data_IF_908587266143
#
_entry.id   IF_908587266143
#
_cell.length_a   1.000
_cell.length_b   1.000
_cell.length_c   1.000
_cell.angle_alpha   90.00
_cell.angle_beta   90.00
_cell.angle_gamma   90.00
#
_symmetry.space_group_name_H-M   'P 1'
#
loop_
_entity.id
_entity.type
_entity.pdbx_description
1 polymer ?
#
# COMPACT_ATOMS: atom_id res chain seq x y z
N UNK A 1 31.19 -21.61 -82.08
CA UNK A 1 30.25 -20.90 -82.34
C UNK A 1 29.45 -20.96 -81.14
N UNK A 2 29.61 -20.02 -79.69
CA UNK A 2 29.11 -20.55 -78.58
C UNK A 2 28.11 -19.89 -78.23
N UNK A 3 26.88 -20.73 -77.74
CA UNK A 3 25.79 -20.25 -77.54
C UNK A 3 25.50 -20.29 -75.95
N UNK A 4 25.62 -18.98 -75.41
CA UNK A 4 25.40 -18.79 -74.08
C UNK A 4 23.95 -19.16 -73.43
N UNK A 5 23.56 -19.93 -72.78
CA UNK A 5 22.15 -20.77 -71.73
C UNK A 5 22.35 -19.08 -70.71
N UNK A 6 21.78 -18.26 -70.50
CA UNK A 6 21.03 -17.56 -69.39
C UNK A 6 19.62 -18.26 -68.45
N UNK A 7 20.22 -18.77 -67.54
CA UNK A 7 19.15 -19.25 -66.28
C UNK A 7 18.91 -18.46 -65.85
N UNK A 8 17.58 -18.15 -65.93
CA UNK A 8 16.77 -17.03 -64.89
C UNK A 8 16.14 -18.25 -63.95
N UNK A 9 16.93 -17.83 -62.25
CA UNK A 9 16.29 -18.21 -60.90
C UNK A 9 15.82 -16.72 -60.50
N UNK A 10 14.32 -17.96 -60.58
CA UNK A 10 13.55 -16.96 -59.83
C UNK A 10 13.18 -17.13 -58.36
N UNK A 11 13.84 -16.52 -57.27
CA UNK A 11 13.63 -16.29 -56.54
C UNK A 11 12.04 -15.56 -55.79
N UNK A 12 11.53 -16.84 -55.57
CA UNK A 12 10.05 -16.81 -54.43
C UNK A 12 10.37 -16.64 -53.04
N UNK A 13 10.31 -14.95 -52.48
CA UNK A 13 10.44 -14.25 -51.51
C UNK A 13 9.23 -14.53 -50.56
N UNK A 14 9.03 -15.46 -50.08
CA UNK A 14 8.26 -16.55 -48.74
C UNK A 14 8.39 -15.11 -47.86
N UNK A 15 7.04 -14.14 -47.89
CA UNK A 15 6.96 -13.23 -46.67
C UNK A 15 6.25 -14.24 -45.79
N UNK A 16 6.92 -14.05 -44.48
CA UNK A 16 6.38 -14.90 -43.36
C UNK A 16 5.70 -13.74 -42.59
N UNK A 17 4.39 -13.75 -42.60
CA UNK A 17 3.52 -12.43 -41.84
C UNK A 17 4.10 -13.41 -40.31
N UNK A 18 4.43 -12.56 -39.87
CA UNK A 18 4.68 -12.52 -38.17
C UNK A 18 3.55 -12.36 -37.28
N UNK A 19 2.38 -12.61 -36.98
CA UNK A 19 1.49 -12.53 -36.52
C UNK A 19 2.08 -12.06 -34.91
N UNK A 20 2.50 -10.61 -35.01
CA UNK A 20 2.69 -10.33 -33.30
C UNK A 20 1.23 -10.56 -32.59
N UNK A 21 0.77 -11.65 -31.86
CA UNK A 21 0.03 -11.87 -31.10
C UNK A 21 0.35 -10.56 -30.22
N UNK A 22 -0.64 -9.16 -29.84
CA UNK A 22 -0.89 -8.67 -29.02
C UNK A 22 -1.34 -9.45 -27.69
N UNK A 23 -0.15 -9.60 -26.58
CA UNK A 23 -0.68 -9.53 -25.45
C UNK A 23 -1.55 -8.77 -24.64
N UNK A 24 -2.80 -7.86 -25.05
CA UNK A 24 -3.44 -7.48 -23.97
C UNK A 24 -3.32 -7.40 -22.65
N UNK A 25 -2.00 -7.30 -21.78
CA UNK A 25 -1.82 -6.98 -20.33
C UNK A 25 -2.14 -6.09 -20.29
N UNK A 26 -3.34 -5.87 -19.87
CA UNK A 26 -3.79 -4.56 -19.39
C UNK A 26 -3.06 -4.39 -17.83
N UNK A 27 -2.59 -3.60 -17.82
CA UNK A 27 -1.88 -2.45 -16.53
C UNK A 27 -0.92 -3.41 -15.77
N UNK A 28 0.11 -4.16 -16.31
CA UNK A 28 1.03 -4.17 -15.78
C UNK A 28 1.73 -3.21 -15.53
N UNK A 29 2.05 -1.72 -14.98
CA UNK A 29 2.76 -0.95 -14.69
C UNK A 29 3.92 -1.90 -14.20
N UNK A 30 4.51 -2.12 -14.86
CA UNK A 30 6.18 -2.67 -13.99
C UNK A 30 7.15 -1.55 -14.00
N UNK A 31 6.86 -0.54 -12.65
CA UNK A 31 8.07 -0.83 -12.07
C UNK A 31 9.36 -0.78 -12.21
N UNK A 32 10.12 -1.55 -13.41
CA UNK A 32 11.09 -1.67 -13.52
C UNK A 32 12.66 -0.88 -12.65
N UNK A 33 12.63 -1.41 -11.11
CA UNK A 33 13.73 -1.40 -10.50
C UNK A 33 14.06 -0.06 -9.63
N UNK A 34 13.24 0.17 -9.38
CA UNK A 34 12.84 0.98 -7.91
C UNK A 34 12.60 -0.28 -6.44
N UNK A 35 13.24 -1.03 -5.96
CA UNK A 35 13.36 -1.89 -4.57
C UNK A 35 13.36 -0.62 -3.84
N UNK A 36 12.35 0.41 -3.44
CA UNK A 36 12.25 1.41 -2.93
C UNK A 36 12.57 0.87 -1.40
N UNK A 37 13.59 0.91 -0.90
CA UNK A 37 14.07 0.48 1.00
C UNK A 37 13.21 0.78 1.49
N UNK A 38 12.14 0.24 1.72
CA UNK A 38 10.99 -0.11 3.36
C UNK A 38 11.44 0.66 4.60
N UNK A 39 11.40 1.85 4.47
CA UNK A 39 12.01 2.55 5.41
C UNK A 39 11.12 2.29 7.04
N UNK A 40 11.23 2.18 8.23
CA UNK A 40 10.41 1.98 9.25
C UNK A 40 10.29 2.65 9.98
N UNK A 41 9.60 3.65 9.72
CA UNK A 41 9.01 4.70 10.78
C UNK A 41 8.94 4.37 12.21
N UNK A 42 9.36 4.68 13.27
CA UNK A 42 9.45 4.77 14.69
C UNK A 42 8.73 5.82 15.43
N UNK A 43 7.22 6.12 15.33
CA UNK A 43 6.53 6.69 16.10
C UNK A 43 5.68 6.44 17.59
N UNK A 44 6.09 6.81 18.73
CA UNK A 44 5.67 6.72 20.01
C UNK A 44 3.72 6.84 19.61
N UNK A 45 3.20 7.56 19.20
CA UNK A 45 1.53 7.45 19.20
C UNK A 45 1.36 6.43 18.43
N UNK A 46 2.26 5.15 18.11
CA UNK A 46 2.01 4.20 17.11
C UNK A 46 2.26 2.72 18.18
N UNK A 47 1.04 2.59 19.02
CA UNK A 47 1.09 1.33 19.43
C UNK A 47 1.02 0.35 19.04
N UNK A 48 2.18 -1.02 19.11
CA UNK A 48 1.75 -2.11 18.27
C UNK A 48 2.13 -3.63 19.40
N UNK A 49 1.30 -4.22 19.66
CA UNK A 49 1.79 -5.97 19.99
C UNK A 49 2.48 -6.28 19.78
N UNK A 50 3.47 -7.00 20.42
CA UNK A 50 4.67 -7.70 20.39
C UNK A 50 4.90 -8.89 18.90
N UNK A 51 3.77 -9.04 18.92
CA UNK A 51 3.44 -9.78 17.55
C UNK A 51 3.22 -9.24 16.38
N UNK A 52 2.75 -8.00 16.54
CA UNK A 52 2.00 -7.03 14.94
C UNK A 52 3.50 -6.23 14.95
N UNK A 53 4.42 -6.02 15.56
CA UNK A 53 5.59 -5.10 15.61
C UNK A 53 6.50 -5.79 14.91
N UNK A 54 6.82 -7.38 14.93
CA UNK A 54 8.00 -8.26 14.10
C UNK A 54 7.15 -8.59 12.36
N UNK A 55 5.68 -8.42 12.33
CA UNK A 55 4.92 -8.62 11.32
C UNK A 55 4.54 -7.64 10.23
N UNK A 56 4.22 -6.19 10.39
CA UNK A 56 3.89 -5.15 10.37
C UNK A 56 4.97 -3.84 10.27
N UNK A 57 5.48 -3.55 9.38
CA UNK A 57 5.65 -2.05 9.18
C UNK A 57 5.34 -0.83 9.42
N UNK A 58 5.43 -0.19 10.13
CA UNK A 58 4.95 1.20 9.78
C UNK A 58 5.80 1.91 8.64
N UNK A 59 5.00 2.56 7.67
CA UNK A 59 5.58 3.44 6.67
C UNK A 59 5.86 4.74 6.18
N UNK A 60 4.60 5.17 7.04
CA UNK A 60 4.32 6.52 7.01
C UNK A 60 3.28 7.08 7.72
N UNK A 61 3.04 8.05 8.63
CA UNK A 61 2.20 8.99 9.00
C UNK A 61 1.93 10.24 8.58
N UNK A 62 0.67 10.55 7.87
CA UNK A 62 0.27 11.90 7.05
C UNK A 62 -1.05 12.56 7.74
N UNK A 63 -0.36 13.69 8.07
CA UNK A 63 -1.68 14.24 8.91
C UNK A 63 -1.71 15.47 7.94
N UNK A 64 -3.18 15.37 8.02
CA UNK A 64 -3.77 16.76 7.36
C UNK A 64 -4.63 17.42 7.48
N UNK A 65 -5.46 18.15 7.31
CA UNK A 65 -6.80 18.76 7.36
C UNK A 65 -7.99 18.85 6.59
N UNK A 66 -9.33 18.29 6.92
CA UNK A 66 -10.24 18.14 6.04
C UNK A 66 -10.11 19.72 5.67
N UNK A 67 -11.39 20.09 4.87
CA UNK A 67 -11.70 21.20 4.17
C UNK A 67 -12.50 22.47 5.50
N UNK A 68 -13.07 21.71 6.43
CA UNK A 68 -13.59 22.03 7.60
C UNK A 68 -12.84 22.72 8.58
N UNK A 69 -11.53 22.05 8.78
CA UNK A 69 -10.54 22.70 9.47
C UNK A 69 -10.06 21.25 10.87
N UNK A 70 -10.73 20.47 10.52
CA UNK A 70 -10.76 19.09 10.75
C UNK A 70 -9.51 18.47 10.83
N UNK A 71 -8.56 18.01 11.97
CA UNK A 71 -7.23 17.11 11.47
C UNK A 71 -7.75 16.04 10.91
N UNK A 72 -6.97 15.20 10.09
CA UNK A 72 -6.95 13.92 9.53
C UNK A 72 -5.67 13.16 9.37
N UNK A 73 -5.68 11.96 9.87
CA UNK A 73 -4.54 11.13 10.01
C UNK A 73 -4.81 9.89 9.34
N UNK A 74 -3.84 9.77 8.62
CA UNK A 74 -3.59 8.38 7.55
C UNK A 74 -2.15 7.50 8.20
N UNK A 75 -2.22 6.50 8.67
CA UNK A 75 -1.34 5.54 8.99
C UNK A 75 -1.36 4.38 7.81
N UNK A 76 0.27 4.18 7.39
CA UNK A 76 0.82 3.35 6.50
C UNK A 76 1.04 2.01 6.77
N UNK A 77 0.96 0.93 6.83
CA UNK A 77 1.05 0.14 7.50
C UNK A 77 1.37 -1.52 6.02
N UNK A 78 2.94 -1.72 6.31
CA UNK A 78 2.80 -2.82 5.29
C UNK A 78 2.84 -4.22 5.86
N UNK A 79 2.61 -5.18 5.53
CA UNK A 79 2.36 -6.47 6.22
C UNK A 79 4.19 -7.11 5.64
N UNK A 80 4.99 -7.22 6.33
CA UNK A 80 6.86 -7.86 6.29
C UNK A 80 6.49 -9.28 5.41
N UNK A 81 5.42 -9.78 5.79
CA UNK A 81 5.46 -11.48 5.87
C UNK A 81 4.70 -11.90 4.83
N UNK A 82 5.41 -13.40 4.21
CA UNK A 82 3.80 -14.04 3.27
C UNK A 82 2.85 -14.26 3.91
N UNK A 83 2.33 -14.09 5.20
CA UNK A 83 1.01 -14.42 5.87
C UNK A 83 0.04 -13.48 5.99
N UNK A 84 -1.43 -13.85 5.89
CA UNK A 84 -2.09 -12.89 5.99
C UNK A 84 -2.46 -12.63 7.64
N UNK A 85 -2.90 -11.64 7.98
CA UNK A 85 -3.01 -11.20 9.99
C UNK A 85 -4.24 -10.24 9.35
N UNK A 86 -5.26 -10.74 10.65
CA UNK A 86 -6.33 -10.25 11.09
C UNK A 86 -5.62 -9.54 12.23
N UNK A 87 -6.26 -8.01 12.80
CA UNK A 87 -6.28 -7.47 13.55
C UNK A 87 -6.73 -5.82 14.18
N UNK A 88 -7.23 -5.92 15.25
CA UNK A 88 -8.50 -4.92 15.44
C UNK A 88 -6.80 -3.30 16.11
N UNK A 89 -7.93 -2.28 15.83
CA UNK A 89 -7.29 -0.66 15.60
C UNK A 89 -7.77 -0.14 16.45
N UNK A 90 -7.64 0.92 17.19
CA UNK A 90 -8.26 2.08 17.55
C UNK A 90 -7.20 3.37 17.61
N UNK A 91 -7.71 4.60 17.20
CA UNK A 91 -7.36 5.45 17.32
C UNK A 91 -8.25 6.09 18.36
N UNK A 92 -7.23 7.14 19.61
CA UNK A 92 -8.20 7.86 20.34
C UNK A 92 -7.32 9.09 19.86
N UNK A 93 -7.99 10.05 20.76
CA UNK A 93 -7.82 11.51 20.49
C UNK A 93 -7.51 12.44 21.68
N UNK A 94 -6.53 13.35 21.49
CA UNK A 94 -5.97 14.17 22.51
C UNK A 94 -5.92 16.14 22.11
N UNK A 95 -6.22 16.66 22.94
CA UNK A 95 -6.46 17.68 23.26
C UNK A 95 -5.11 18.21 23.50
N UNK A 96 -4.83 19.71 23.12
CA UNK A 96 -3.67 20.39 23.53
C UNK A 96 -3.21 20.71 25.27
N UNK A 97 -4.19 20.14 25.77
CA UNK A 97 -3.65 19.70 27.22
C UNK A 97 -3.26 18.09 27.43
N UNK A 98 -3.36 17.50 26.91
CA UNK A 98 -2.87 16.09 26.79
C UNK A 98 -4.67 15.22 27.14
N UNK A 99 -5.21 15.88 27.20
CA UNK A 99 -6.82 15.38 27.89
C UNK A 99 -7.52 14.25 26.79
N UNK A 100 -7.98 13.34 27.34
CA UNK A 100 -8.80 12.78 25.85
C UNK A 100 -9.84 13.06 25.83
N UNK A 101 -9.93 13.19 24.25
CA UNK A 101 -11.10 13.93 23.91
C UNK A 101 -12.12 12.43 23.12
N UNK A 102 -13.55 12.21 24.03
CA UNK A 102 -13.71 11.04 23.73
C UNK A 102 -14.53 11.40 22.31
N UNK A 103 -14.75 10.14 21.40
CA UNK A 103 -15.42 9.85 20.44
C UNK A 103 -16.16 8.40 20.21
N UNK A 104 -17.45 9.02 20.51
CA UNK A 104 -18.07 7.62 20.27
C UNK A 104 -18.01 6.67 19.19
N UNK A 105 -17.60 6.89 17.90
CA UNK A 105 -17.33 6.24 17.03
C UNK A 105 -15.91 5.95 16.87
N UNK A 106 -14.98 6.24 18.24
CA UNK A 106 -14.22 5.47 18.15
C UNK A 106 -13.50 4.39 19.45
N UNK A 107 -14.66 4.42 20.12
CA UNK A 107 -14.82 3.54 20.97
C UNK A 107 -14.35 2.04 21.19
N UNK A 108 -14.99 1.89 20.06
CA UNK A 108 -14.93 0.24 19.65
C UNK A 108 -14.19 -0.14 18.67
N UNK A 109 -12.94 -1.36 19.30
CA UNK A 109 -11.52 -1.68 18.07
C UNK A 109 -12.32 -2.28 16.52
N UNK A 110 -12.13 -1.61 15.72
CA UNK A 110 -12.19 -1.52 14.33
C UNK A 110 -11.30 -2.92 13.85
N UNK A 111 -12.08 -3.61 13.34
CA UNK A 111 -11.36 -4.63 12.70
C UNK A 111 -10.82 -4.61 11.32
N UNK A 112 -9.62 -5.26 10.98
CA UNK A 112 -8.83 -5.11 9.30
C UNK A 112 -8.02 -6.36 9.38
N UNK A 113 -8.10 -7.00 8.44
CA UNK A 113 -7.02 -7.43 7.39
C UNK A 113 -6.25 -7.14 6.79
N UNK A 114 -5.34 -7.64 6.59
CA UNK A 114 -3.84 -6.96 5.79
C UNK A 114 -3.66 -8.37 5.05
N UNK A 115 -3.31 -8.96 3.48
CA UNK A 115 -2.84 -9.77 3.18
C UNK A 115 -0.86 -9.62 3.12
N UNK A 116 -0.88 -11.08 2.76
CA UNK A 116 0.43 -11.23 2.99
C UNK A 116 1.35 -10.36 2.02
N UNK A 117 2.65 -9.52 2.23
CA UNK A 117 3.53 -8.48 1.57
C UNK A 117 2.41 -7.10 0.97
N UNK A 118 0.99 -7.15 1.38
CA UNK A 118 0.44 -6.02 1.20
C UNK A 118 0.72 -4.98 2.04
N UNK A 119 -0.18 -3.45 1.57
CA UNK A 119 -0.31 -2.36 2.35
C UNK A 119 -1.73 -1.85 3.15
N UNK A 120 -1.92 -1.43 3.62
CA UNK A 120 -2.97 -1.23 4.31
C UNK A 120 -2.86 0.32 5.15
N UNK A 121 -3.85 1.44 4.94
CA UNK A 121 -3.94 2.45 5.28
C UNK A 121 -5.20 2.69 6.34
N UNK A 122 -4.77 3.23 7.47
CA UNK A 122 -5.66 3.64 8.73
C UNK A 122 -5.94 4.77 8.67
N UNK A 123 -6.93 5.07 8.45
CA UNK A 123 -7.32 6.63 7.94
C UNK A 123 -8.53 7.28 9.57
N UNK A 124 -8.68 8.28 10.14
CA UNK A 124 -9.27 8.92 11.56
C UNK A 124 -9.38 10.49 10.82
N UNK A 125 -10.30 10.99 11.00
CA UNK A 125 -10.43 12.49 11.67
C UNK A 125 -10.71 12.49 12.52
N UNK A 126 -10.28 13.84 13.49
CA UNK A 126 -10.54 14.47 14.59
C UNK A 126 -12.13 14.24 15.18
N UNK A 127 -12.80 14.04 15.84
CA UNK A 127 -13.78 14.32 16.52
C UNK A 127 -14.29 15.85 16.56
N UNK A 128 -13.74 16.43 16.82
CA UNK A 128 -13.37 18.20 17.16
C UNK A 128 -11.71 19.30 16.71
N UNK A 129 -12.17 20.42 16.52
CA UNK A 129 -11.04 21.02 15.70
C UNK A 129 -9.78 21.39 17.00
N UNK A 130 -10.20 21.44 17.60
CA UNK A 130 -9.17 21.58 19.02
C UNK A 130 -8.28 19.76 19.32
N UNK A 131 -8.52 19.07 19.02
CA UNK A 131 -7.79 18.21 19.07
C UNK A 131 -6.56 17.78 18.23
N UNK A 132 -5.50 17.81 19.15
CA UNK A 132 -4.13 18.39 19.20
C UNK A 132 -3.24 17.16 18.56
N UNK A 133 -3.16 15.73 19.21
CA UNK A 133 -2.32 14.80 18.80
C UNK A 133 -3.21 13.49 19.12
N UNK A 134 -2.65 12.41 18.81
CA UNK A 134 -3.64 11.12 18.72
C UNK A 134 -2.17 10.13 19.01
N UNK A 135 -3.19 8.70 19.44
CA UNK A 135 -2.75 7.38 19.86
C UNK A 135 -3.59 6.50 18.93
N UNK A 136 -2.32 5.68 18.30
CA UNK A 136 -3.23 4.34 17.72
C UNK A 136 -2.68 3.50 18.08
N UNK A 137 -3.74 2.40 18.61
CA UNK A 137 -3.69 1.24 19.15
C UNK A 137 -3.62 0.12 18.50
N UNK A 138 -2.86 -0.79 18.10
CA UNK A 138 -2.98 -2.31 17.68
C UNK A 138 -2.68 -3.23 17.79
N UNK A 139 -3.56 -4.48 17.82
CA UNK A 139 -3.96 -5.77 18.30
C UNK A 139 -3.47 -6.94 17.31
N UNK A 140 -3.08 -8.30 17.61
CA UNK A 140 -3.35 -9.10 16.49
C UNK A 140 -4.84 -9.71 17.14
N UNK A 141 -5.56 -10.05 16.29
CA UNK A 141 -6.50 -11.14 16.70
C UNK A 141 -6.06 -12.18 16.81
N UNK A 142 -6.70 -13.28 17.73
CA UNK A 142 -5.70 -14.94 17.91
C UNK A 142 -7.43 -15.19 16.61
N UNK A 143 -6.76 -16.40 16.02
CA UNK A 143 -7.84 -17.49 15.24
C UNK A 143 -8.59 -18.42 16.11
#
# INVERSE_FOLDING_TARGET
MNAKVFILASGIAASMLVCNACNNSVNTISNAGVTAEITRVNDKRVNTDSRLTKQLCLTEIRETKTNDGYKRIQVFLKNMTNKTYKFVYRFNWYDDKGQEVINPDNENWSRKLILAGDDVTLTTVAPRKNCFDFKLRLKALDD
#
